data_IF_887051852102
#
_entry.id   IF_887051852102
#
_cell.length_a   1.000
_cell.length_b   1.000
_cell.length_c   1.000
_cell.angle_alpha   90.00
_cell.angle_beta   90.00
_cell.angle_gamma   90.00
#
_symmetry.space_group_name_H-M   'P 1'
#
loop_
_entity.id
_entity.type
_entity.pdbx_description
1 polymer ?
#
# COMPACT_ATOMS: atom_id res chain seq x y z
N UNK A 1 19.55 -19.55 -4.79
CA UNK A 1 18.81 -20.38 -5.50
C UNK A 1 17.67 -19.83 -5.44
N UNK A 2 17.69 -20.33 -6.61
CA UNK A 2 16.42 -19.95 -8.17
C UNK A 2 15.06 -19.59 -7.04
N UNK A 3 14.39 -20.43 -6.19
CA UNK A 3 13.25 -20.62 -5.99
C UNK A 3 12.89 -19.28 -4.85
N UNK A 4 14.21 -18.67 -4.17
CA UNK A 4 13.92 -17.49 -2.84
C UNK A 4 14.11 -16.49 -3.78
N UNK A 5 14.41 -16.39 -5.42
CA UNK A 5 14.59 -15.41 -6.18
C UNK A 5 13.09 -15.35 -6.33
N UNK A 6 12.59 -16.18 -6.55
CA UNK A 6 10.55 -15.94 -7.06
C UNK A 6 9.99 -15.66 -6.20
N UNK A 7 10.29 -15.94 -4.88
CA UNK A 7 9.28 -15.92 -3.37
C UNK A 7 9.62 -14.36 -3.78
N UNK A 8 10.91 -13.89 -3.48
CA UNK A 8 11.47 -12.32 -3.37
C UNK A 8 10.68 -11.26 -4.35
N UNK A 9 11.01 -11.57 -5.71
CA UNK A 9 10.08 -11.12 -6.61
C UNK A 9 8.57 -11.05 -6.45
N UNK A 10 7.98 -12.21 -6.43
CA UNK A 10 6.90 -12.05 -6.33
C UNK A 10 6.13 -11.03 -4.77
N UNK A 11 7.09 -11.18 -3.41
CA UNK A 11 7.11 -10.05 -2.56
C UNK A 11 6.91 -8.98 -2.62
N UNK A 12 7.96 -8.17 -3.48
CA UNK A 12 8.60 -7.23 -3.82
C UNK A 12 7.02 -6.20 -4.82
N UNK A 13 6.76 -6.93 -5.50
CA UNK A 13 5.24 -7.00 -6.61
C UNK A 13 4.20 -7.02 -5.96
N UNK A 14 3.65 -7.64 -4.74
CA UNK A 14 2.92 -7.32 -3.41
C UNK A 14 3.07 -6.30 -3.02
N UNK A 15 4.23 -6.35 -2.51
CA UNK A 15 4.44 -4.84 -2.13
C UNK A 15 4.15 -3.44 -2.15
N UNK A 16 4.41 -3.45 -3.93
CA UNK A 16 4.40 -2.45 -4.69
C UNK A 16 2.82 -2.16 -4.93
N UNK A 17 2.24 -3.13 -5.29
CA UNK A 17 0.54 -3.34 -5.51
C UNK A 17 0.26 -3.02 -4.42
N UNK A 18 0.09 -3.24 -3.10
CA UNK A 18 -0.53 -3.10 -1.84
C UNK A 18 -0.19 -1.13 -1.54
N UNK A 19 1.04 -0.81 -2.00
CA UNK A 19 1.83 0.42 -1.36
C UNK A 19 0.61 1.80 -2.84
N UNK A 20 0.63 1.34 -4.09
CA UNK A 20 -0.08 1.99 -5.22
C UNK A 20 -1.59 1.81 -5.05
N UNK A 21 -2.43 0.72 -4.18
CA UNK A 21 -3.78 0.82 -3.87
C UNK A 21 -4.16 1.82 -2.55
N UNK A 22 -2.65 1.40 -1.62
CA UNK A 22 -2.79 2.37 -0.04
C UNK A 22 -2.93 4.00 -1.16
N UNK A 23 -1.80 4.12 -1.34
CA UNK A 23 -1.77 5.81 -2.59
C UNK A 23 -2.88 6.43 -3.33
N UNK A 24 -3.43 5.17 -3.76
CA UNK A 24 -4.97 5.68 -4.62
C UNK A 24 -6.38 5.81 -3.44
N UNK A 25 -5.93 5.05 -2.39
CA UNK A 25 -7.10 5.35 -1.43
C UNK A 25 -7.46 5.98 -0.50
N UNK A 26 -5.68 6.29 -0.24
CA UNK A 26 -5.56 7.62 1.32
C UNK A 26 -4.57 8.66 1.21
N UNK A 27 -3.91 8.56 -0.22
CA UNK A 27 -3.25 9.63 -0.96
C UNK A 27 -1.73 9.74 -0.35
N UNK A 28 -0.79 10.59 -0.24
CA UNK A 28 0.60 10.17 0.15
C UNK A 28 0.61 10.06 1.95
N UNK A 29 -0.43 10.78 2.35
CA UNK A 29 -0.73 10.83 4.00
C UNK A 29 -0.04 9.54 5.02
N UNK A 30 0.33 9.91 5.93
CA UNK A 30 0.23 8.80 6.69
C UNK A 30 -0.99 8.19 6.74
N UNK A 31 -1.01 6.66 7.21
CA UNK A 31 -2.33 6.28 7.77
C UNK A 31 -2.63 6.52 9.37
N UNK A 32 -3.19 7.51 9.53
CA UNK A 32 -3.57 7.92 11.09
C UNK A 32 -4.82 7.85 11.33
N UNK A 33 -5.23 7.19 12.96
CA UNK A 33 -6.49 7.30 12.78
C UNK A 33 -7.36 8.98 12.69
N UNK A 34 -6.38 9.47 13.02
CA UNK A 34 -7.26 11.05 12.69
C UNK A 34 -7.94 11.46 11.58
N UNK A 35 -6.68 11.29 10.45
CA UNK A 35 -6.61 11.59 8.90
C UNK A 35 -7.63 10.93 8.36
N UNK A 36 -7.59 9.58 8.71
CA UNK A 36 -8.39 8.19 7.98
C UNK A 36 -10.00 8.46 8.26
N UNK A 37 -10.52 9.03 6.87
CA UNK A 37 -12.01 8.96 7.38
C UNK A 37 -12.53 10.28 7.29
N UNK A 38 -11.69 11.38 6.99
CA UNK A 38 -12.32 12.64 6.93
C UNK A 38 -13.13 13.01 5.39
N UNK A 39 -13.95 12.01 5.49
CA UNK A 39 -14.63 12.48 3.97
C UNK A 39 -15.58 13.65 4.93
N UNK A 40 -14.91 14.79 4.21
CA UNK A 40 -15.93 16.34 4.18
C UNK A 40 -17.43 15.95 4.62
N UNK A 41 -18.01 15.56 5.70
CA UNK A 41 -19.17 15.80 5.58
C UNK A 41 -19.70 16.96 4.95
N UNK A 42 -19.92 17.62 3.52
CA UNK A 42 -20.86 18.89 2.83
C UNK A 42 -22.01 18.23 3.04
#
# INVERSE_FOLDING_TARGET
MKIFKAIKNRWEKFLKNLAEENKKSFGDQKLDCCTMNKKEYK
#
